data_IF_306252287344
#
_entry.id   IF_306252287344
#
_cell.length_a   1.000
_cell.length_b   1.000
_cell.length_c   1.000
_cell.angle_alpha   90.00
_cell.angle_beta   90.00
_cell.angle_gamma   90.00
#
_symmetry.space_group_name_H-M   'P 1'
#
loop_
_entity.id
_entity.type
_entity.pdbx_description
1 polymer ?
#
# COMPACT_ATOMS: atom_id res chain seq x y z
N UNK A 1 48.70 -14.36 0.92
CA UNK A 1 49.90 -14.13 -0.02
C UNK A 1 49.71 -13.69 -1.11
N UNK A 2 49.03 -12.32 -1.39
CA UNK A 2 49.34 -12.16 -2.86
C UNK A 2 50.05 -11.60 -3.53
N UNK A 3 50.95 -12.44 -5.19
CA UNK A 3 51.66 -11.20 -5.44
C UNK A 3 51.40 -10.44 -6.78
N UNK A 4 51.60 -9.53 -6.27
CA UNK A 4 51.55 -8.18 -7.27
C UNK A 4 52.49 -8.81 -8.23
N UNK A 5 51.75 -8.87 -9.33
CA UNK A 5 52.65 -8.87 -10.63
C UNK A 5 52.92 -6.78 -10.87
N UNK A 6 54.68 -7.12 -10.72
CA UNK A 6 54.72 -5.80 -11.31
C UNK A 6 54.54 -5.83 -12.69
N UNK A 7 54.54 -4.68 -13.09
CA UNK A 7 54.03 -4.42 -14.58
C UNK A 7 55.44 -3.45 -15.42
N UNK A 8 56.26 -4.31 -15.34
CA UNK A 8 57.45 -3.84 -16.41
C UNK A 8 57.12 -3.65 -17.58
N UNK A 9 57.04 -2.41 -17.78
CA UNK A 9 57.18 -1.67 -19.11
C UNK A 9 58.62 -2.05 -19.86
N UNK A 10 58.57 -3.03 -20.94
CA UNK A 10 59.35 -3.16 -21.87
C UNK A 10 60.00 -1.61 -22.27
N UNK A 11 61.30 -1.65 -22.26
CA UNK A 11 61.46 -0.26 -23.03
C UNK A 11 61.92 -0.53 -24.66
N UNK A 12 60.99 0.15 -24.79
CA UNK A 12 60.74 0.46 -26.60
C UNK A 12 62.22 0.84 -27.67
N UNK A 13 62.96 0.15 -28.26
CA UNK A 13 64.56 0.49 -28.89
C UNK A 13 64.53 0.62 -29.87
N UNK A 14 62.81 1.10 -30.94
CA UNK A 14 62.77 1.77 -31.80
C UNK A 14 61.41 2.81 -31.91
N UNK A 15 61.57 3.94 -32.76
CA UNK A 15 60.55 5.06 -32.83
C UNK A 15 59.34 4.31 -33.27
N UNK A 16 58.18 4.07 -32.63
CA UNK A 16 56.80 3.30 -32.68
C UNK A 16 55.78 4.20 -32.05
N UNK A 17 54.86 4.06 -32.42
CA UNK A 17 53.27 4.55 -32.06
C UNK A 17 52.95 3.64 -30.95
N UNK A 18 53.38 4.11 -29.59
CA UNK A 18 52.30 3.03 -28.44
C UNK A 18 50.84 3.36 -28.25
N UNK A 19 49.98 2.35 -28.43
CA UNK A 19 48.96 2.73 -28.02
C UNK A 19 48.67 1.99 -27.51
N UNK A 20 48.02 2.81 -26.61
CA UNK A 20 47.34 2.67 -24.80
C UNK A 20 46.58 2.39 -24.66
N UNK A 21 45.54 1.50 -24.55
CA UNK A 21 43.89 1.22 -24.19
C UNK A 21 44.13 1.66 -22.79
N UNK A 22 43.06 2.25 -22.67
CA UNK A 22 42.70 2.94 -21.04
C UNK A 22 41.52 3.03 -20.90
N UNK A 23 41.25 1.15 -20.40
CA UNK A 23 39.46 1.36 -20.39
C UNK A 23 39.27 2.22 -18.95
N UNK A 24 38.22 3.12 -18.97
CA UNK A 24 37.86 4.00 -18.48
C UNK A 24 36.41 3.33 -17.98
N UNK A 25 36.27 2.30 -18.58
CA UNK A 25 34.82 1.82 -17.52
C UNK A 25 34.94 1.21 -15.97
N UNK A 26 36.63 1.30 -15.76
CA UNK A 26 36.02 1.16 -14.41
C UNK A 26 35.67 1.99 -13.63
N UNK A 27 34.92 2.48 -12.56
CA UNK A 27 34.44 3.52 -12.07
C UNK A 27 32.85 3.95 -12.14
N UNK A 28 32.22 3.57 -13.06
CA UNK A 28 31.09 3.45 -13.29
C UNK A 28 30.51 2.88 -12.18
N UNK A 29 30.10 3.22 -11.10
CA UNK A 29 28.52 2.40 -10.32
C UNK A 29 27.22 2.83 -11.10
N UNK A 30 27.28 1.61 -11.59
CA UNK A 30 25.80 1.55 -11.66
C UNK A 30 25.18 2.40 -10.66
N UNK A 31 24.54 3.37 -10.88
CA UNK A 31 23.69 4.37 -10.27
C UNK A 31 22.37 3.47 -10.03
N UNK A 32 22.40 2.65 -9.27
CA UNK A 32 20.82 1.93 -9.44
C UNK A 32 19.63 2.95 -8.56
N UNK A 33 19.54 3.97 -9.29
CA UNK A 33 18.49 4.93 -9.51
C UNK A 33 17.71 4.01 -9.06
N UNK A 34 17.12 3.84 -7.41
CA UNK A 34 16.05 3.37 -6.51
C UNK A 34 15.02 4.51 -6.67
N UNK A 35 14.53 4.01 -7.88
CA UNK A 35 12.76 4.58 -8.32
C UNK A 35 12.02 4.49 -7.01
N UNK A 36 11.94 5.34 -6.11
CA UNK A 36 11.10 5.71 -4.83
C UNK A 36 10.73 6.82 -5.38
N UNK A 37 8.67 6.76 -5.31
CA UNK A 37 8.15 7.88 -5.36
C UNK A 37 7.28 7.89 -4.18
N UNK A 38 6.61 8.98 -4.07
CA UNK A 38 5.26 9.39 -3.24
C UNK A 38 3.95 9.77 -3.88
N UNK A 39 2.80 9.56 -3.14
CA UNK A 39 1.87 10.09 -3.75
C UNK A 39 1.15 10.48 -2.60
N UNK A 40 0.06 11.32 -2.32
CA UNK A 40 -0.93 11.40 -1.41
C UNK A 40 -1.96 11.91 -2.20
N UNK A 41 -3.10 11.17 -1.50
CA UNK A 41 -4.69 10.96 -2.61
C UNK A 41 -5.78 10.54 -2.44
N UNK A 42 -7.11 10.96 -1.93
CA UNK A 42 -8.22 10.49 -1.77
C UNK A 42 -8.38 8.90 -2.26
N UNK A 43 -7.67 8.21 -1.80
CA UNK A 43 -7.92 6.94 -2.27
C UNK A 43 -9.49 5.84 -1.81
N UNK A 44 -9.71 5.13 -2.27
CA UNK A 44 -11.59 4.19 -1.78
C UNK A 44 -11.02 3.88 -0.79
N UNK A 45 -9.94 2.93 -0.38
CA UNK A 45 -9.79 2.20 0.82
C UNK A 45 -8.04 2.35 0.89
N UNK A 46 -8.16 1.93 2.31
CA UNK A 46 -6.89 2.08 2.81
C UNK A 46 -6.55 2.34 4.51
N UNK A 47 -5.48 2.41 5.02
CA UNK A 47 -5.51 3.37 6.55
C UNK A 47 -5.20 4.68 6.00
N UNK A 48 -5.54 5.51 6.76
CA UNK A 48 -5.27 7.65 6.92
C UNK A 48 -3.86 7.56 7.58
N UNK A 49 -3.95 8.16 7.66
CA UNK A 49 -2.36 9.10 8.34
C UNK A 49 -1.38 7.75 8.77
N UNK A 50 -1.21 6.83 7.81
CA UNK A 50 -0.30 6.38 7.10
C UNK A 50 0.36 5.76 6.07
N UNK A 51 1.43 6.13 5.62
CA UNK A 51 2.08 5.88 4.27
C UNK A 51 2.58 4.68 4.06
N UNK A 52 1.95 3.81 3.30
CA UNK A 52 2.47 2.43 2.83
C UNK A 52 3.24 2.18 1.69
N UNK A 53 4.02 1.32 1.63
CA UNK A 53 5.01 1.33 0.68
C UNK A 53 4.53 -0.14 -0.30
N UNK A 54 3.97 0.59 -1.54
CA UNK A 54 3.56 -0.33 -2.83
C UNK A 54 4.75 -0.58 -3.85
N UNK A 55 5.01 -1.97 -4.41
CA UNK A 55 5.56 -2.38 -4.89
C UNK A 55 4.94 -3.09 -6.01
N UNK A 56 4.01 -3.57 -6.29
CA UNK A 56 2.98 -3.81 -7.38
C UNK A 56 1.84 -3.20 -7.56
N UNK A 57 1.41 -3.21 -8.71
CA UNK A 57 -0.14 -2.58 -9.06
C UNK A 57 -0.80 -3.87 -8.31
N UNK A 58 -1.01 -4.64 -8.18
CA UNK A 58 -1.88 -5.85 -7.40
C UNK A 58 -1.09 -5.34 -5.81
N UNK A 59 -0.55 -5.08 -5.13
CA UNK A 59 -0.82 -4.50 -4.16
C UNK A 59 -1.16 -3.18 -3.81
N UNK A 60 -1.21 -2.22 -4.80
CA UNK A 60 -2.17 -1.25 -4.82
C UNK A 60 -3.61 -1.21 -4.73
N UNK A 61 -3.95 -2.50 -5.61
CA UNK A 61 -5.30 -2.76 -6.03
C UNK A 61 -6.16 -3.36 -4.33
N UNK A 62 -4.96 -4.18 -4.00
CA UNK A 62 -5.81 -4.82 -2.40
C UNK A 62 -5.38 -4.08 -0.84
N UNK A 63 -4.29 -3.07 -1.06
CA UNK A 63 -4.70 -2.09 -0.21
C UNK A 63 -5.59 -0.94 -0.30
N UNK A 64 -5.61 -0.53 -1.46
CA UNK A 64 -6.16 1.29 -2.31
C UNK A 64 -7.54 0.86 -2.70
N UNK A 65 -7.95 -0.11 -3.17
CA UNK A 65 -8.85 -0.87 -3.92
C UNK A 65 -8.64 0.00 -5.64
N UNK A 66 -9.72 -0.79 -6.37
CA UNK A 66 -9.69 0.29 -7.69
C UNK A 66 -10.50 0.76 -7.80
N UNK A 67 -10.82 1.92 -8.47
CA UNK A 67 -12.04 2.84 -8.28
C UNK A 67 -12.40 2.70 -10.20
N UNK A 68 -13.49 3.25 -10.12
CA UNK A 68 -14.30 2.70 -11.53
C UNK A 68 -13.98 4.27 -12.05
N UNK A 69 -13.78 4.33 -13.35
CA UNK A 69 -13.09 5.47 -14.20
C UNK A 69 -14.11 6.74 -14.25
N UNK A 70 -14.68 6.59 -13.46
CA UNK A 70 -16.27 7.80 -13.17
C UNK A 70 -15.44 8.36 -11.72
N UNK A 71 -15.02 7.67 -11.06
CA UNK A 71 -14.59 8.44 -9.99
C UNK A 71 -13.21 9.31 -10.00
N UNK A 72 -13.73 10.21 -9.02
CA UNK A 72 -12.63 11.35 -8.53
C UNK A 72 -11.14 10.75 -8.29
N UNK A 73 -11.44 9.16 -7.45
CA UNK A 73 -10.18 9.24 -7.17
C UNK A 73 -9.26 8.43 -8.07
N UNK A 74 -9.74 8.66 -9.83
CA UNK A 74 -8.93 7.32 -10.54
C UNK A 74 -7.93 8.03 -11.33
N UNK A 75 -8.25 9.43 -11.26
CA UNK A 75 -6.65 9.83 -11.58
C UNK A 75 -5.62 9.83 -10.94
N UNK A 76 -5.65 9.81 -9.46
CA UNK A 76 -4.90 9.60 -8.46
C UNK A 76 -4.55 7.70 -8.25
N UNK A 77 -5.34 6.76 -8.87
CA UNK A 77 -4.83 5.65 -8.59
C UNK A 77 -4.83 5.12 -9.88
N UNK A 78 -4.41 5.79 -10.93
CA UNK A 78 -3.92 5.64 -12.50
C UNK A 78 -2.59 6.14 -12.58
N UNK A 79 -2.35 7.39 -11.83
CA UNK A 79 -0.92 7.95 -11.60
C UNK A 79 0.25 7.10 -10.99
N UNK A 80 -0.42 6.29 -9.56
CA UNK A 80 0.15 5.45 -8.75
C UNK A 80 0.91 3.89 -9.89
N UNK A 81 -0.36 3.57 -10.74
CA UNK A 81 -0.46 2.51 -11.41
C UNK A 81 0.49 2.69 -12.19
N UNK A 82 0.24 4.00 -13.43
CA UNK A 82 1.19 4.18 -13.94
C UNK A 82 3.07 4.22 -13.43
N UNK A 83 3.24 4.70 -12.33
CA UNK A 83 4.67 4.88 -11.83
C UNK A 83 5.22 3.17 -11.88
N UNK A 84 4.20 2.28 -10.95
CA UNK A 84 4.16 1.28 -10.69
C UNK A 84 4.78 0.05 -11.95
N UNK A 85 4.74 0.29 -12.55
CA UNK A 85 4.64 -0.19 -14.36
C UNK A 85 5.81 0.08 -14.57
N UNK A 86 7.05 1.66 -14.78
CA UNK A 86 7.75 1.43 -14.63
C UNK A 86 8.74 1.23 -13.75
N UNK A 87 8.44 0.41 -12.81
CA UNK A 87 9.40 -0.48 -11.71
C UNK A 87 9.61 0.41 -10.57
N UNK A 88 9.52 -0.20 -9.50
CA UNK A 88 10.17 0.95 -8.11
C UNK A 88 8.64 0.76 -7.31
N UNK A 89 9.44 1.03 -5.90
CA UNK A 89 8.50 1.36 -4.72
C UNK A 89 7.78 2.79 -4.36
N UNK A 90 6.82 2.94 -4.15
CA UNK A 90 5.69 3.96 -4.18
C UNK A 90 5.28 4.14 -2.94
N UNK A 91 5.66 5.03 -1.69
CA UNK A 91 4.93 5.38 -0.48
C UNK A 91 3.31 6.03 -1.03
N UNK A 92 2.28 5.30 -0.63
CA UNK A 92 1.14 5.80 -0.60
C UNK A 92 0.49 6.65 0.48
N UNK A 93 -0.01 7.46 0.74
CA UNK A 93 -0.71 7.75 1.90
C UNK A 93 -2.11 8.64 1.48
N UNK A 94 -2.93 8.27 2.28
CA UNK A 94 -4.48 8.44 1.95
C UNK A 94 -4.88 9.32 2.77
N UNK A 95 -5.35 10.38 1.55
CA UNK A 95 -5.83 11.62 2.42
C UNK A 95 -6.92 11.34 3.45
N UNK A 96 -6.59 12.02 3.84
CA UNK A 96 -8.00 11.90 5.40
C UNK A 96 -8.90 12.85 5.16
N UNK A 97 -10.30 12.84 5.36
CA UNK A 97 -11.40 13.92 5.16
C UNK A 97 -12.01 13.74 6.86
N UNK A 98 -12.60 15.23 7.14
CA UNK A 98 -13.07 15.15 8.12
C UNK A 98 -14.51 13.82 8.34
N UNK A 99 -15.15 13.58 7.22
CA UNK A 99 -16.40 13.12 7.23
C UNK A 99 -15.72 11.46 7.24
N UNK A 100 -14.87 10.86 6.82
CA UNK A 100 -14.36 9.51 6.74
C UNK A 100 -14.83 8.90 8.08
N UNK A 101 -15.36 7.95 8.46
CA UNK A 101 -16.00 7.39 9.32
C UNK A 101 -16.03 5.55 8.81
N UNK A 102 -15.78 4.72 9.88
CA UNK A 102 -15.86 3.44 9.84
C UNK A 102 -17.17 3.09 9.62
N UNK A 103 -17.45 2.40 8.55
CA UNK A 103 -18.85 1.47 9.18
C UNK A 103 -18.78 0.61 10.14
N UNK A 104 -19.65 0.60 10.69
CA UNK A 104 -20.15 -0.01 12.26
C UNK A 104 -21.21 -0.70 12.13
N UNK A 105 -21.44 -1.46 12.98
CA UNK A 105 -22.71 -2.68 13.56
C UNK A 105 -22.19 -3.15 15.28
N UNK A 106 -23.92 -2.40 15.63
CA UNK A 106 -23.53 -3.32 17.09
C UNK A 106 -24.17 -4.88 16.96
N UNK A 107 -23.75 -5.44 18.08
CA UNK A 107 -24.06 -6.87 18.35
C UNK A 107 -25.45 -7.40 17.67
N UNK A 108 -25.69 -8.31 17.03
CA UNK A 108 -26.79 -9.02 16.38
C UNK A 108 -27.97 -9.09 17.07
N UNK A 109 -29.27 -8.53 17.54
CA UNK A 109 -30.24 -9.29 18.54
C UNK A 109 -31.28 -9.72 18.07
N UNK A 110 -31.56 -11.18 17.83
CA UNK A 110 -32.46 -12.00 17.27
C UNK A 110 -32.33 -11.64 15.55
N UNK A 111 -31.06 -11.91 15.34
CA UNK A 111 -30.60 -11.95 13.94
C UNK A 111 -30.48 -10.99 13.02
N UNK A 112 -30.53 -9.57 13.73
CA UNK A 112 -30.81 -8.31 12.84
C UNK A 112 -29.35 -7.74 13.49
N UNK A 113 -28.75 -7.10 12.90
CA UNK A 113 -27.56 -6.10 13.18
C UNK A 113 -28.57 -4.90 13.08
N UNK A 114 -28.19 -4.24 14.38
CA UNK A 114 -28.21 -3.00 15.20
C UNK A 114 -27.45 -1.64 14.04
N UNK A 115 -27.82 -1.10 13.37
CA UNK A 115 -26.87 0.06 12.97
C UNK A 115 -26.08 0.92 13.95
N UNK A 116 -25.04 0.58 14.03
CA UNK A 116 -24.22 1.64 15.26
C UNK A 116 -24.51 3.26 14.84
N UNK A 117 -24.65 4.04 15.93
CA UNK A 117 -25.11 5.64 15.84
C UNK A 117 -23.83 6.22 16.14
N UNK A 118 -22.90 5.57 16.35
CA UNK A 118 -21.73 6.08 17.07
C UNK A 118 -20.73 6.45 15.62
N UNK A 119 -20.21 7.34 15.74
CA UNK A 119 -19.62 8.01 14.76
C UNK A 119 -18.03 7.13 15.10
N UNK A 120 -17.23 5.92 14.42
CA UNK A 120 -16.18 5.64 14.84
C UNK A 120 -15.31 6.10 14.10
N UNK A 121 -13.63 6.74 13.94
CA UNK A 121 -12.77 6.75 12.96
C UNK A 121 -11.52 5.61 13.75
N UNK A 122 -11.73 4.48 13.12
CA UNK A 122 -10.08 4.04 12.97
C UNK A 122 -9.53 4.03 12.18
N UNK A 123 -8.49 5.10 12.34
CA UNK A 123 -7.48 5.30 11.17
C UNK A 123 -6.59 4.22 9.91
N UNK A 124 -6.04 3.26 11.32
CA UNK A 124 -5.08 2.35 10.78
C UNK A 124 -4.37 1.19 12.02
N UNK A 125 -3.89 0.30 11.68
CA UNK A 125 -3.84 -0.88 13.07
C UNK A 125 -3.28 -0.28 14.44
N UNK A 126 -2.49 0.79 14.23
CA UNK A 126 -1.47 1.37 15.66
C UNK A 126 -2.86 2.18 16.25
N UNK A 127 -3.41 2.83 15.69
CA UNK A 127 -4.82 3.90 16.08
C UNK A 127 -5.65 2.68 16.52
N UNK A 128 -6.29 1.49 15.86
CA UNK A 128 -6.98 0.20 16.64
C UNK A 128 -6.53 -0.29 17.95
N UNK A 129 -5.28 -0.34 18.04
CA UNK A 129 -4.32 -1.09 18.93
C UNK A 129 -4.35 -0.09 20.67
N UNK A 130 -3.71 1.20 20.06
CA UNK A 130 -4.37 1.96 20.82
C UNK A 130 -5.25 2.63 21.79
N UNK A 131 -6.68 2.16 20.74
CA UNK A 131 -7.86 3.72 21.64
C UNK A 131 -8.76 2.44 21.21
N UNK A 132 -9.31 1.17 20.38
CA UNK A 132 -10.07 0.64 20.71
C UNK A 132 -10.38 -1.20 20.78
N UNK A 133 -9.44 -1.19 21.24
CA UNK A 133 -8.94 -2.90 21.69
C UNK A 133 -9.97 -3.46 23.05
N UNK A 134 -9.88 -2.18 24.13
CA UNK A 134 -11.11 -1.94 25.33
C UNK A 134 -12.28 -1.59 25.01
N UNK A 135 -12.45 -1.41 23.92
CA UNK A 135 -14.20 -1.13 23.70
C UNK A 135 -14.62 -1.95 23.94
N UNK A 136 -15.56 -1.61 25.38
CA UNK A 136 -16.76 -2.87 25.79
C UNK A 136 -18.18 -2.53 25.24
N UNK A 137 -18.67 -1.33 24.43
CA UNK A 137 -19.69 -0.98 24.45
C UNK A 137 -19.72 0.34 22.85
N UNK A 138 -20.84 0.14 22.22
CA UNK A 138 -21.25 0.97 20.86
C UNK A 138 -20.93 0.21 19.90
N UNK A 139 -20.32 -1.45 19.40
CA UNK A 139 -19.91 -1.71 18.06
C UNK A 139 -19.40 -3.04 18.37
N UNK A 140 -19.90 -3.69 17.43
CA UNK A 140 -19.49 -5.61 17.69
C UNK A 140 -18.37 -5.32 16.50
N UNK A 141 -18.97 -4.89 15.47
CA UNK A 141 -18.41 -4.82 14.11
C UNK A 141 -18.24 -3.70 13.43
N UNK A 142 -16.82 -3.36 13.28
CA UNK A 142 -16.54 -2.16 12.46
C UNK A 142 -15.66 -2.51 11.28
N UNK A 143 -15.51 -2.02 10.36
CA UNK A 143 -14.73 -1.52 8.85
C UNK A 143 -13.10 -1.54 9.41
N UNK A 144 -12.27 -2.43 8.65
CA UNK A 144 -11.15 -2.02 9.20
C UNK A 144 -10.55 -0.75 8.68
N UNK A 145 -10.90 0.02 7.33
CA UNK A 145 -10.61 1.33 7.07
C UNK A 145 -11.58 2.35 7.01
N UNK A 146 -11.50 3.42 7.25
CA UNK A 146 -12.86 4.62 7.20
C UNK A 146 -13.02 4.51 5.31
N UNK A 147 -14.23 4.72 5.49
CA UNK A 147 -15.08 5.06 4.10
C UNK A 147 -16.31 4.49 3.87
N UNK A 148 -17.15 5.04 3.05
CA UNK A 148 -18.82 4.44 2.70
C UNK A 148 -18.53 2.93 1.60
N UNK A 149 -17.26 2.63 1.22
CA UNK A 149 -17.13 1.33 1.33
C UNK A 149 -17.90 -0.21 1.41
N UNK A 150 -18.06 0.03 2.76
CA UNK A 150 -18.32 -1.05 3.78
C UNK A 150 -19.60 -0.86 3.84
N UNK A 151 -20.94 0.37 3.63
CA UNK A 151 -21.98 0.99 4.51
C UNK A 151 -22.80 -0.28 3.85
N UNK A 152 -22.58 -1.06 3.01
CA UNK A 152 -23.74 -1.91 2.59
C UNK A 152 -23.61 -3.24 2.71
N UNK A 153 -22.16 -3.65 3.36
CA UNK A 153 -21.64 -5.05 3.86
C UNK A 153 -22.78 -5.58 5.23
N UNK A 154 -22.79 -6.51 5.34
CA UNK A 154 -23.83 -7.35 5.75
C UNK A 154 -22.94 -8.55 6.36
N UNK A 155 -22.99 -8.65 7.67
CA UNK A 155 -22.26 -9.48 8.57
C UNK A 155 -23.41 -10.81 9.60
N UNK A 156 -23.50 -11.71 8.61
CA UNK A 156 -24.69 -12.69 9.17
C UNK A 156 -23.55 -13.65 9.86
N UNK A 157 -24.31 -13.97 11.37
CA UNK A 157 -23.29 -15.23 12.05
C UNK A 157 -24.39 -16.60 12.05
N UNK A 158 -23.55 -17.22 11.60
CA UNK A 158 -24.74 -18.78 11.46
C UNK A 158 -23.87 -19.80 12.52
N UNK A 159 -24.76 -19.77 13.93
CA UNK A 159 -23.93 -21.06 14.40
C UNK A 159 -24.47 -22.31 14.79
N UNK A 160 -26.06 -22.21 14.09
CA UNK A 160 -27.12 -23.64 14.02
C UNK A 160 -27.58 -23.60 12.68
N UNK A 161 -27.68 -25.31 12.51
CA UNK A 161 -28.57 -25.33 11.31
C UNK A 161 -29.77 -25.26 11.04
N UNK A 162 -30.40 -24.68 12.00
CA UNK A 162 -31.53 -23.82 11.87
C UNK A 162 -31.82 -22.35 11.31
N UNK A 163 -30.45 -21.04 11.21
CA UNK A 163 -29.78 -20.62 10.67
C UNK A 163 -29.47 -20.06 9.48
N UNK A 164 -29.45 -21.64 8.78
CA UNK A 164 -29.04 -21.83 7.82
C UNK A 164 -29.88 -21.43 6.28
N UNK A 165 -31.32 -21.41 6.83
CA UNK A 165 -32.12 -21.04 5.92
C UNK A 165 -32.33 -19.34 5.27
N UNK A 166 -31.71 -18.11 6.41
CA UNK A 166 -31.81 -17.44 6.02
C UNK A 166 -31.21 -16.58 4.63
N UNK A 167 -32.57 -16.35 4.03
CA UNK A 167 -32.40 -15.73 2.42
C UNK A 167 -31.50 -14.61 1.94
N UNK A 168 -30.70 -14.38 1.66
CA UNK A 168 -30.29 -13.19 1.04
C UNK A 168 -30.96 -12.32 -0.12
N UNK A 169 -32.01 -11.73 0.83
CA UNK A 169 -33.07 -10.65 -0.29
C UNK A 169 -31.95 -9.17 -0.74
#
# INVERSE_FOLDING_TARGET
>A
MSISEKNMATPQLSPGVVVREVDLTVGRADNVLANIGAIAGPFKLGPVEEAIDITTEQDLINTFGKPLSTDRQYEYWLSASSFLSYGGVLKVARADGATLNNANAGAPIGGVGIASTSNIKIKNYDDYQGSYTDITSGWTWAAKDPGTWANDLQVCFIDDVADQTVGFS
#
